data_IF_518035373173
#
_entry.id   IF_518035373173
#
_cell.length_a   1.000
_cell.length_b   1.000
_cell.length_c   1.000
_cell.angle_alpha   90.00
_cell.angle_beta   90.00
_cell.angle_gamma   90.00
#
_symmetry.space_group_name_H-M   'P 1'
#
loop_
_entity.id
_entity.type
_entity.pdbx_description
1 polymer ?
#
# COMPACT_ATOMS: atom_id res chain seq x y z
N UNK A 1 -18.16 42.69 -25.73
CA UNK A 1 -16.70 42.34 -25.36
C UNK A 1 -16.31 42.52 -24.18
N UNK A 2 -16.22 41.82 -23.01
CA UNK A 2 -16.23 40.35 -22.69
C UNK A 2 -16.79 40.46 -21.22
N UNK A 3 -18.06 39.98 -20.55
CA UNK A 3 -17.89 39.66 -19.60
C UNK A 3 -17.16 38.40 -18.57
N UNK A 4 -16.11 39.10 -17.97
CA UNK A 4 -15.43 38.04 -16.90
C UNK A 4 -15.90 37.33 -15.36
N UNK A 5 -16.98 36.23 -15.68
CA UNK A 5 -17.09 35.80 -14.86
C UNK A 5 -15.78 34.74 -13.78
N UNK A 6 -15.94 35.96 -13.05
CA UNK A 6 -14.82 34.93 -12.05
C UNK A 6 -15.51 33.75 -11.34
N UNK A 7 -15.18 32.48 -12.16
CA UNK A 7 -15.39 30.85 -11.45
C UNK A 7 -14.93 30.85 -10.41
N UNK A 8 -15.44 30.86 -8.74
CA UNK A 8 -14.90 31.12 -7.62
C UNK A 8 -15.29 29.53 -7.19
N UNK A 9 -14.20 28.94 -7.01
CA UNK A 9 -13.41 27.57 -6.61
C UNK A 9 -14.44 27.24 -5.05
N UNK A 10 -15.52 26.78 -5.14
CA UNK A 10 -15.99 26.61 -3.67
C UNK A 10 -15.00 25.53 -3.05
N UNK A 11 -13.72 26.04 -2.20
CA UNK A 11 -13.63 25.33 -1.12
C UNK A 11 -14.37 24.66 0.16
N UNK A 12 -15.26 23.20 -0.30
CA UNK A 12 -15.56 22.88 1.09
C UNK A 12 -15.10 22.60 1.73
N UNK A 13 -14.32 23.36 3.04
CA UNK A 13 -13.95 22.55 4.37
C UNK A 13 -14.57 22.11 4.94
N UNK A 14 -14.49 20.53 5.07
CA UNK A 14 -15.17 19.43 6.09
C UNK A 14 -15.21 19.80 7.20
N UNK A 15 -16.10 20.07 7.82
CA UNK A 15 -15.65 20.06 9.40
C UNK A 15 -15.47 18.96 10.73
N UNK A 16 -14.91 18.89 11.64
CA UNK A 16 -14.67 18.16 12.16
C UNK A 16 -14.62 16.58 12.82
N UNK A 17 -15.83 16.43 12.34
CA UNK A 17 -16.73 15.42 13.00
C UNK A 17 -17.41 14.48 11.36
N UNK A 18 -17.07 15.06 10.09
CA UNK A 18 -17.74 14.00 9.13
C UNK A 18 -16.63 12.94 9.03
N UNK A 19 -16.81 11.65 9.09
CA UNK A 19 -16.03 10.03 8.49
C UNK A 19 -15.50 10.34 7.10
N UNK A 20 -14.36 10.67 6.87
CA UNK A 20 -13.76 10.87 5.64
C UNK A 20 -14.34 9.59 4.74
N UNK A 21 -15.15 9.87 3.62
CA UNK A 21 -15.58 8.67 2.92
C UNK A 21 -15.73 9.17 1.42
N UNK A 22 -14.82 8.98 0.57
CA UNK A 22 -14.76 9.08 -1.00
C UNK A 22 -15.92 8.03 -1.56
N UNK A 23 -16.36 8.91 -2.75
CA UNK A 23 -17.10 7.83 -3.84
C UNK A 23 -17.69 8.16 -4.81
N UNK A 24 -17.29 7.54 -6.18
CA UNK A 24 -17.56 7.70 -7.69
C UNK A 24 -18.96 6.75 -7.85
N UNK A 25 -19.30 6.87 -9.31
CA UNK A 25 -19.88 5.86 -9.78
C UNK A 25 -20.09 4.29 -9.53
N UNK A 26 -18.41 3.83 -9.29
CA UNK A 26 -17.86 2.47 -9.26
C UNK A 26 -17.35 2.28 -7.80
N UNK A 27 -17.51 3.07 -7.25
CA UNK A 27 -16.42 2.48 -6.06
C UNK A 27 -16.66 3.65 -5.08
N UNK A 28 -16.59 3.02 -3.09
CA UNK A 28 -16.70 3.88 -2.18
C UNK A 28 -15.46 3.49 -1.40
N UNK A 29 -14.75 4.48 -0.76
CA UNK A 29 -14.10 4.41 -0.10
C UNK A 29 -14.01 4.81 1.38
N UNK A 30 -14.14 4.49 2.23
CA UNK A 30 -14.22 4.32 3.34
C UNK A 30 -12.76 4.48 4.53
N UNK A 31 -12.55 5.84 5.33
CA UNK A 31 -11.89 5.91 6.15
C UNK A 31 -12.54 6.04 7.92
N UNK A 32 -11.40 4.79 8.90
CA UNK A 32 -11.84 5.36 9.96
C UNK A 32 -11.43 6.67 10.77
N UNK A 33 -11.98 7.00 12.00
CA UNK A 33 -11.60 8.12 12.85
C UNK A 33 -9.81 8.68 13.02
N UNK A 34 -9.29 7.50 12.39
CA UNK A 34 -7.58 7.67 12.93
C UNK A 34 -7.25 7.46 11.59
N UNK A 35 -8.12 8.09 10.30
CA UNK A 35 -7.42 8.22 8.77
C UNK A 35 -7.19 6.60 8.27
N UNK A 36 -6.99 5.68 8.91
CA UNK A 36 -6.87 3.93 8.01
C UNK A 36 -7.87 3.68 6.92
N UNK A 37 -7.39 3.29 6.19
CA UNK A 37 -8.43 3.06 5.01
C UNK A 37 -8.84 1.50 6.20
N UNK A 38 -10.26 1.77 6.23
CA UNK A 38 -11.87 0.71 6.64
C UNK A 38 -12.02 -0.16 5.49
N UNK A 39 -12.37 0.42 4.56
CA UNK A 39 -13.22 -0.45 3.36
C UNK A 39 -13.04 0.06 2.01
N UNK A 40 -13.32 -0.56 0.86
CA UNK A 40 -13.46 -0.28 -0.61
C UNK A 40 -14.89 -1.36 -0.83
N UNK A 41 -15.98 -0.51 -1.25
CA UNK A 41 -17.12 -1.25 -1.94
C UNK A 41 -17.08 -0.73 -3.27
N UNK A 42 -16.95 -1.90 -4.20
CA UNK A 42 -17.65 -2.03 -5.70
C UNK A 42 -19.00 -2.17 -5.57
N UNK A 43 -19.59 -0.36 -6.20
CA UNK A 43 -21.11 -0.11 -6.07
C UNK A 43 -21.83 -1.03 -7.18
N UNK A 44 -21.24 -1.58 -8.26
CA UNK A 44 -22.22 -2.49 -9.33
C UNK A 44 -22.28 -3.26 -8.24
N UNK A 45 -21.32 -4.09 -8.10
CA UNK A 45 -21.52 -5.36 -7.67
C UNK A 45 -22.26 -5.78 -6.62
N UNK A 46 -22.11 -4.71 -5.16
CA UNK A 46 -22.14 -4.75 -4.08
C UNK A 46 -21.24 -5.39 -3.05
N UNK A 47 -20.33 -5.86 -3.68
CA UNK A 47 -19.29 -6.17 -2.59
C UNK A 47 -18.12 -5.55 -2.19
N UNK A 48 -18.04 -5.46 -0.99
CA UNK A 48 -17.18 -4.96 -0.22
C UNK A 48 -15.87 -5.94 0.52
N UNK A 49 -14.77 -5.13 0.19
CA UNK A 49 -13.32 -5.54 1.11
C UNK A 49 -13.08 -4.91 2.18
N UNK A 50 -12.86 -5.35 3.49
CA UNK A 50 -12.63 -4.80 4.60
C UNK A 50 -10.88 -4.64 4.69
N UNK A 51 -10.46 -3.30 5.39
CA UNK A 51 -8.85 -3.50 5.23
C UNK A 51 -9.03 -3.22 7.12
N UNK A 52 -8.27 -4.22 7.71
CA UNK A 52 -7.69 -4.11 8.97
C UNK A 52 -6.46 -3.00 8.99
N UNK A 53 -5.56 -3.02 8.37
CA UNK A 53 -4.50 -2.31 8.13
C UNK A 53 -4.23 -1.83 6.57
N UNK A 54 -4.06 -0.56 6.54
CA UNK A 54 -3.05 0.24 4.95
C UNK A 54 -2.09 1.08 5.70
N UNK A 55 -1.26 1.37 5.60
CA UNK A 55 0.12 2.10 5.45
C UNK A 55 1.39 1.55 5.35
N UNK A 56 2.58 2.67 5.86
CA UNK A 56 3.59 2.30 5.45
C UNK A 56 4.08 1.84 7.11
N UNK A 57 5.04 0.66 6.77
CA UNK A 57 6.00 0.04 7.62
C UNK A 57 7.46 -0.21 6.71
N UNK A 58 7.95 -0.70 8.05
CA UNK A 58 9.72 -0.94 7.28
C UNK A 58 10.52 -1.94 8.03
N UNK A 59 11.21 -2.50 7.30
CA UNK A 59 12.06 -3.63 8.40
C UNK A 59 13.58 -2.82 8.38
N UNK A 60 14.12 -3.16 9.87
CA UNK A 60 15.24 -2.80 10.06
C UNK A 60 16.41 -4.10 9.42
N UNK A 61 17.42 -3.40 8.58
CA UNK A 61 18.25 -4.42 8.14
C UNK A 61 19.25 -4.88 9.11
N UNK A 62 19.53 -6.15 8.58
CA UNK A 62 20.44 -6.90 9.28
C UNK A 62 21.70 -6.23 9.36
N UNK A 63 22.42 -5.87 10.52
CA UNK A 63 23.78 -5.22 10.45
C UNK A 63 25.08 -6.47 10.56
N UNK A 64 25.03 -6.84 9.46
CA UNK A 64 26.17 -7.96 9.20
C UNK A 64 26.92 -7.00 8.35
N UNK A 65 28.48 -8.01 8.45
CA UNK A 65 29.78 -7.13 8.15
C UNK A 65 30.44 -8.00 6.86
N UNK A 66 29.49 -8.99 6.57
CA UNK A 66 29.69 -9.74 5.55
C UNK A 66 31.00 -10.57 5.21
N UNK A 67 31.93 -10.87 6.27
CA UNK A 67 32.41 -11.70 6.29
C UNK A 67 32.48 -13.37 6.40
N UNK A 68 31.51 -13.91 6.77
CA UNK A 68 30.38 -15.17 6.00
C UNK A 68 29.48 -14.94 6.03
N UNK A 69 28.83 -16.07 5.62
CA UNK A 69 26.95 -16.40 5.27
C UNK A 69 26.61 -16.40 6.66
N UNK A 70 26.32 -16.30 8.12
CA UNK A 70 26.24 -16.23 8.71
C UNK A 70 25.86 -14.38 9.06
N UNK A 71 26.59 -13.72 8.70
CA UNK A 71 27.39 -12.39 9.04
C UNK A 71 26.51 -11.47 7.46
N UNK A 72 25.52 -12.23 6.50
CA UNK A 72 24.79 -11.26 5.19
C UNK A 72 24.42 -10.14 5.64
N UNK A 73 24.81 -8.94 5.76
CA UNK A 73 24.21 -7.86 5.70
C UNK A 73 23.28 -7.56 4.50
N UNK A 74 22.22 -6.99 5.13
CA UNK A 74 20.71 -6.43 3.93
C UNK A 74 21.82 -5.24 3.27
N UNK A 75 21.39 -4.97 2.26
CA UNK A 75 22.34 -4.04 1.23
C UNK A 75 21.86 -3.94 -0.57
N UNK A 76 22.02 -3.85 -1.41
CA UNK A 76 21.94 -3.53 -2.60
C UNK A 76 21.22 -4.50 -3.64
N UNK A 77 21.63 -5.64 -3.24
CA UNK A 77 21.28 -7.02 -3.26
C UNK A 77 20.46 -8.22 -2.31
N UNK A 78 20.45 -7.88 -1.07
CA UNK A 78 20.18 -9.01 -0.16
C UNK A 78 19.41 -7.85 0.41
N UNK A 79 18.36 -7.86 0.83
CA UNK A 79 17.04 -8.20 1.50
C UNK A 79 17.46 -9.15 2.97
N UNK A 80 17.75 -8.82 3.55
CA UNK A 80 18.03 -9.33 4.65
C UNK A 80 17.07 -8.55 6.46
N UNK A 81 15.98 -8.83 6.84
CA UNK A 81 15.48 -8.73 7.54
C UNK A 81 15.88 -8.36 9.00
N UNK A 82 16.33 -7.83 9.87
CA UNK A 82 16.93 -8.46 11.27
C UNK A 82 15.87 -9.06 12.33
N UNK A 83 14.57 -8.79 12.27
CA UNK A 83 13.22 -9.28 13.00
C UNK A 83 12.27 -9.31 11.54
N UNK A 84 11.24 -10.55 11.84
CA UNK A 84 10.32 -10.83 11.22
C UNK A 84 9.02 -9.63 11.06
N UNK A 85 8.59 -9.25 12.16
CA UNK A 85 7.62 -8.54 12.25
C UNK A 85 8.25 -7.24 12.00
N UNK A 86 7.54 -6.29 11.13
CA UNK A 86 8.22 -4.97 10.47
C UNK A 86 7.55 -3.77 11.44
N UNK A 87 8.08 -2.84 11.53
CA UNK A 87 7.40 -1.37 12.32
C UNK A 87 6.65 -0.29 11.56
N UNK A 88 6.02 0.36 12.27
CA UNK A 88 4.75 0.84 11.81
C UNK A 88 5.59 1.98 11.33
N UNK A 89 5.61 2.84 9.98
CA UNK A 89 6.51 4.16 10.07
C UNK A 89 6.07 5.51 10.99
N UNK A 90 4.50 5.38 11.31
CA UNK A 90 3.72 5.65 12.61
C UNK A 90 2.62 5.13 13.04
N UNK A 91 2.47 5.76 14.47
CA UNK A 91 1.30 5.00 14.76
C UNK A 91 0.11 5.88 15.16
N UNK A 92 0.82 7.82 14.58
CA UNK A 92 0.10 8.58 14.22
C UNK A 92 -0.51 9.05 12.68
N UNK A 93 -1.33 9.58 12.40
CA UNK A 93 -1.70 9.95 11.17
C UNK A 93 -2.66 11.08 11.45
N UNK A 94 -2.58 11.72 10.39
CA UNK A 94 -3.48 12.77 10.32
C UNK A 94 -4.33 12.63 8.94
N UNK A 95 -5.70 13.10 8.71
CA UNK A 95 -6.14 12.94 7.20
C UNK A 95 -7.05 14.26 7.04
N UNK A 96 -7.11 14.55 5.75
CA UNK A 96 -7.91 15.97 5.05
C UNK A 96 -8.19 15.21 3.91
N UNK A 97 -10.02 15.51 3.96
CA UNK A 97 -10.13 15.00 2.38
C UNK A 97 -10.94 16.50 1.66
N UNK A 98 -10.64 15.78 0.85
CA UNK A 98 -11.07 17.13 -0.19
C UNK A 98 -11.93 16.77 -1.35
N UNK A 99 -13.40 17.01 -1.51
CA UNK A 99 -14.07 16.47 -2.93
C UNK A 99 -14.16 17.50 -3.67
N UNK A 100 -13.94 17.31 -5.40
CA UNK A 100 -14.31 18.52 -6.14
C UNK A 100 -14.93 17.35 -6.88
N UNK A 101 -15.50 18.44 -8.77
CA UNK A 101 -16.29 17.48 -9.44
C UNK A 101 -15.46 16.55 -10.11
N UNK A 102 -14.26 16.56 -10.35
CA UNK A 102 -13.66 15.64 -11.05
C UNK A 102 -12.69 14.21 -10.03
N UNK A 103 -12.62 14.84 -9.10
CA UNK A 103 -11.73 13.96 -8.03
C UNK A 103 -12.16 14.03 -7.31
N UNK A 104 -12.23 12.99 -5.94
CA UNK A 104 -11.97 13.06 -4.40
C UNK A 104 -10.68 12.90 -4.14
N UNK A 105 -10.23 13.15 -2.70
CA UNK A 105 -8.51 13.32 -2.17
C UNK A 105 -8.82 13.11 -1.42
N UNK A 106 -8.28 11.92 -0.18
CA UNK A 106 -7.85 12.19 1.38
C UNK A 106 -5.91 12.36 1.53
N UNK A 107 -5.76 12.75 2.08
CA UNK A 107 -4.57 13.34 1.79
C UNK A 107 -4.06 13.07 3.43
N UNK A 108 -3.31 11.91 3.71
CA UNK A 108 -2.78 11.30 4.75
C UNK A 108 -1.42 11.91 5.30
N UNK A 109 -1.14 12.23 6.05
CA UNK A 109 -0.19 12.71 6.49
C UNK A 109 0.48 11.77 7.84
N UNK A 110 1.53 10.85 7.97
CA UNK A 110 2.07 9.82 8.84
C UNK A 110 3.44 10.80 10.00
N UNK A 111 4.06 11.52 9.23
CA UNK A 111 4.80 12.09 9.52
C UNK A 111 5.62 12.94 8.72
N UNK A 112 6.80 13.79 9.19
CA UNK A 112 7.64 14.94 8.24
C UNK A 112 8.25 14.21 6.80
N UNK A 113 8.28 12.99 7.28
CA UNK A 113 9.13 12.41 5.71
C UNK A 113 8.04 11.31 5.36
N UNK A 114 6.70 11.24 5.30
CA UNK A 114 5.90 10.40 5.11
C UNK A 114 4.26 11.00 4.99
N UNK A 115 3.92 10.73 3.47
CA UNK A 115 2.42 11.16 3.13
C UNK A 115 2.02 10.11 2.05
N UNK A 116 0.72 9.94 1.90
CA UNK A 116 0.20 9.48 1.09
C UNK A 116 -1.38 10.14 0.62
N UNK A 117 -1.58 10.23 -1.14
CA UNK A 117 -2.27 10.58 -1.20
C UNK A 117 -3.62 9.77 -1.88
N UNK A 118 -5.02 9.62 -1.36
CA UNK A 118 -5.58 8.61 -2.30
C UNK A 118 -6.98 9.44 -2.85
N UNK A 119 -6.76 8.90 -4.51
CA UNK A 119 -7.61 9.73 -5.16
C UNK A 119 -8.29 8.89 -5.71
N UNK A 120 -9.63 9.47 -5.73
CA UNK A 120 -10.68 8.88 -6.78
C UNK A 120 -11.19 9.56 -7.49
N UNK A 121 -11.01 9.41 -9.05
CA UNK A 121 -11.67 10.34 -9.84
C UNK A 121 -12.76 9.70 -10.30
N UNK A 122 -13.50 10.78 -10.79
CA UNK A 122 -14.93 11.01 -11.86
C UNK A 122 -14.61 9.71 -12.63
N UNK A 123 -15.89 8.48 -12.82
CA UNK A 123 -15.54 7.51 -14.30
C UNK A 123 -14.77 6.40 -13.74
N UNK A 124 -13.82 6.75 -12.52
CA UNK A 124 -12.86 5.41 -12.65
C UNK A 124 -13.56 4.36 -11.66
N UNK A 125 -12.75 3.26 -12.22
CA UNK A 125 -12.94 2.00 -11.35
C UNK A 125 -11.58 1.36 -10.96
N UNK A 126 -10.65 2.40 -10.76
CA UNK A 126 -9.37 2.08 -9.61
C UNK A 126 -9.78 3.50 -8.66
N UNK A 127 -8.59 3.10 -8.24
CA UNK A 127 -7.94 3.82 -6.33
C UNK A 127 -6.72 4.42 -6.78
N UNK A 128 -6.43 5.72 -7.24
CA UNK A 128 -5.13 5.60 -7.19
C UNK A 128 -4.49 6.11 -5.36
N UNK A 129 -3.30 5.46 -5.74
CA UNK A 129 -2.74 5.74 -4.27
C UNK A 129 -1.47 6.26 -4.90
N UNK A 130 -1.05 7.50 -4.55
CA UNK A 130 0.23 7.94 -4.30
C UNK A 130 0.82 7.83 -2.84
N UNK A 131 2.15 7.91 -3.42
CA UNK A 131 2.89 8.05 -2.03
C UNK A 131 4.41 9.02 -2.19
N UNK A 132 4.71 9.35 -0.67
CA UNK A 132 5.95 10.44 -0.88
C UNK A 132 6.60 9.89 0.87
N UNK A 133 7.77 9.36 -0.12
CA UNK A 133 8.92 8.82 1.47
C UNK A 133 9.89 9.38 1.31
N UNK A 134 10.43 10.47 1.81
CA UNK A 134 11.87 10.43 2.43
C UNK A 134 11.75 11.81 2.46
N UNK A 135 12.94 12.19 3.32
CA UNK A 135 14.04 11.61 3.36
C UNK A 135 13.95 10.49 4.52
N UNK A 136 14.41 9.36 4.23
CA UNK A 136 14.43 7.82 5.08
C UNK A 136 15.42 8.84 6.55
N UNK A 137 15.10 8.60 7.39
CA UNK A 137 16.13 8.88 8.79
C UNK A 137 16.70 8.16 9.28
N UNK A 138 17.94 7.94 8.95
CA UNK A 138 19.19 7.51 9.29
C UNK A 138 20.34 7.83 10.61
N UNK A 139 20.03 8.68 11.34
CA UNK A 139 20.74 9.70 12.61
C UNK A 139 21.01 8.57 13.66
N UNK A 140 20.16 7.49 13.34
CA UNK A 140 20.03 6.44 14.73
C UNK A 140 21.19 5.48 13.90
N UNK A 141 21.50 5.25 12.72
CA UNK A 141 22.79 4.41 11.99
C UNK A 141 21.64 2.88 11.95
N UNK A 142 20.58 3.12 11.37
CA UNK A 142 19.60 2.14 11.53
C UNK A 142 19.12 1.59 10.34
N UNK A 143 19.53 0.96 9.14
CA UNK A 143 18.68 0.90 7.87
C UNK A 143 17.60 0.25 7.39
N UNK A 144 16.63 1.19 7.08
CA UNK A 144 15.02 1.33 7.27
C UNK A 144 14.79 0.66 5.64
N UNK A 145 14.31 -0.45 5.58
CA UNK A 145 13.81 -0.67 4.28
C UNK A 145 12.32 -1.03 4.28
N UNK A 146 11.87 0.33 3.48
CA UNK A 146 10.02 0.86 4.07
C UNK A 146 9.08 -0.30 2.73
N UNK A 147 7.80 -0.33 3.25
CA UNK A 147 6.94 -1.46 2.58
C UNK A 147 5.61 -0.17 2.52
N UNK A 148 4.87 -0.84 1.83
CA UNK A 148 3.58 -0.25 1.96
C UNK A 148 2.88 -1.82 1.75
N UNK A 149 1.65 -2.23 3.41
CA UNK A 149 1.20 -3.68 3.67
C UNK A 149 -0.46 -2.70 3.44
N UNK A 150 -1.06 -4.21 2.74
CA UNK A 150 -2.52 -3.86 2.22
C UNK A 150 -2.76 -5.23 3.41
N UNK A 151 -3.57 -4.90 4.69
CA UNK A 151 -4.02 -6.05 5.44
C UNK A 151 -5.70 -6.11 5.17
N UNK A 152 -6.27 -7.41 4.81
CA UNK A 152 -7.81 -6.97 4.00
C UNK A 152 -8.33 -8.66 4.95
N UNK A 153 -9.98 -8.96 4.69
CA UNK A 153 -10.45 -10.10 4.89
C UNK A 153 -10.16 -11.13 3.60
N UNK A 154 -9.55 -10.75 2.84
CA UNK A 154 -9.87 -11.59 1.57
C UNK A 154 -8.98 -13.31 2.34
N UNK A 155 -9.72 -14.50 1.77
CA UNK A 155 -9.14 -15.43 2.52
C UNK A 155 -8.19 -16.17 1.52
N UNK A 156 -7.23 -15.78 1.27
CA UNK A 156 -6.24 -15.88 0.38
C UNK A 156 -5.53 -17.23 0.24
N UNK A 157 -5.58 -18.27 1.00
CA UNK A 157 -4.87 -19.36 1.50
C UNK A 157 -3.47 -19.73 1.36
N UNK A 158 -2.41 -18.08 1.79
CA UNK A 158 -1.58 -18.03 1.20
C UNK A 158 -1.16 -17.76 0.35
N UNK A 159 -1.99 -17.70 -0.51
CA UNK A 159 -1.48 -17.92 -1.93
C UNK A 159 -1.40 -16.77 -2.89
N UNK A 160 -0.63 -15.96 -3.76
CA UNK A 160 -0.36 -14.28 -4.59
C UNK A 160 -0.26 -14.94 -6.00
N UNK A 161 -0.28 -13.68 -6.42
CA UNK A 161 -0.16 -13.98 -8.09
C UNK A 161 0.89 -12.89 -8.41
N UNK A 162 1.98 -13.15 -8.73
CA UNK A 162 2.80 -11.76 -9.17
C UNK A 162 3.10 -11.72 -11.21
N UNK A 163 3.66 -10.70 -11.77
CA UNK A 163 3.84 -11.26 -12.81
C UNK A 163 5.02 -11.11 -13.06
N UNK A 164 5.74 -12.01 -14.32
CA UNK A 164 6.54 -12.11 -14.76
C UNK A 164 6.85 -10.89 -16.37
N UNK A 165 8.02 -10.27 -15.59
CA UNK A 165 8.25 -8.36 -16.44
C UNK A 165 6.40 -8.51 -17.23
N UNK A 166 6.11 -8.18 -16.41
CA UNK A 166 4.76 -7.50 -16.91
C UNK A 166 3.68 -8.45 -18.19
N UNK A 167 4.20 -9.58 -18.24
CA UNK A 167 3.64 -10.83 -18.84
C UNK A 167 2.86 -11.63 -18.63
N UNK A 168 3.28 -12.76 -18.65
CA UNK A 168 3.09 -13.63 -17.71
C UNK A 168 2.67 -13.77 -15.89
N UNK A 169 1.85 -14.19 -15.10
CA UNK A 169 1.89 -14.63 -14.39
C UNK A 169 1.73 -15.92 -13.61
N UNK A 170 2.57 -15.49 -13.17
CA UNK A 170 2.95 -16.69 -11.76
C UNK A 170 1.99 -16.74 -10.44
N UNK A 171 1.83 -18.12 -9.96
CA UNK A 171 1.39 -18.24 -8.82
C UNK A 171 2.39 -18.29 -7.89
N UNK A 172 2.35 -17.93 -6.81
CA UNK A 172 3.08 -17.89 -5.65
C UNK A 172 2.76 -18.22 -4.41
N UNK A 173 3.01 -18.84 -3.25
CA UNK A 173 2.88 -19.74 -2.09
C UNK A 173 3.35 -19.39 -0.67
N UNK A 174 3.47 -19.19 0.22
CA UNK A 174 4.17 -18.59 0.58
C UNK A 174 5.03 -20.02 2.00
N UNK A 175 6.29 -19.47 1.37
CA UNK A 175 7.57 -20.59 1.96
C UNK A 175 6.81 -22.03 1.18
N UNK A 176 6.20 -21.77 0.05
CA UNK A 176 6.84 -22.87 -1.16
C UNK A 176 7.51 -23.09 -2.30
N UNK A 177 8.23 -23.88 -2.73
CA UNK A 177 8.92 -23.96 -4.18
C UNK A 177 8.08 -25.12 -4.73
N UNK A 178 7.74 -25.14 -6.23
CA UNK A 178 7.30 -26.22 -6.62
C UNK A 178 7.88 -27.30 -7.47
N UNK A 179 9.53 -27.12 -7.21
CA UNK A 179 10.14 -28.11 -8.22
C UNK A 179 11.11 -28.36 -6.94
N UNK A 180 11.35 -28.30 -5.64
CA UNK A 180 12.05 -28.73 -4.70
C UNK A 180 11.61 -28.86 -3.23
N UNK A 181 11.79 -29.60 -2.19
CA UNK A 181 11.33 -29.80 -0.94
C UNK A 181 12.32 -28.16 -0.14
N UNK A 182 11.26 -27.40 0.07
CA UNK A 182 12.03 -25.98 0.53
C UNK A 182 12.13 -26.03 1.93
N UNK A 183 12.84 -25.64 2.76
CA UNK A 183 13.64 -25.35 4.19
C UNK A 183 13.50 -23.88 4.29
N UNK A 184 12.93 -23.78 5.02
CA UNK A 184 12.74 -21.88 4.96
C UNK A 184 13.70 -21.65 6.27
N UNK A 185 14.36 -20.57 5.45
CA UNK A 185 15.60 -20.02 6.48
C UNK A 185 15.18 -18.37 6.57
N UNK A 186 15.00 -17.93 5.42
CA UNK A 186 14.79 -16.05 5.80
C UNK A 186 12.97 -16.47 5.55
N UNK A 187 12.22 -16.36 6.52
CA UNK A 187 10.94 -16.80 6.32
C UNK A 187 9.94 -15.01 5.90
N UNK A 188 10.97 -14.37 5.50
CA UNK A 188 10.13 -13.07 4.97
C UNK A 188 10.96 -12.50 3.47
N UNK A 189 12.02 -12.72 3.19
CA UNK A 189 12.76 -12.49 2.33
C UNK A 189 12.31 -13.64 1.68
N UNK A 190 12.42 -15.08 1.58
CA UNK A 190 12.25 -16.08 0.92
C UNK A 190 11.18 -16.16 0.11
N UNK A 191 10.40 -15.29 0.51
CA UNK A 191 8.42 -15.11 0.03
C UNK A 191 8.71 -13.63 -0.57
N UNK A 192 9.24 -12.83 -1.11
CA UNK A 192 9.68 -11.63 -2.00
C UNK A 192 9.55 -11.91 -3.62
N UNK A 193 9.16 -11.58 -4.29
CA UNK A 193 9.24 -11.80 -5.82
C UNK A 193 9.20 -10.95 -6.20
N UNK A 194 9.82 -9.61 -7.45
CA UNK A 194 9.73 -8.88 -8.56
C UNK A 194 8.12 -8.90 -8.49
N UNK A 195 7.70 -7.69 -9.25
CA UNK A 195 6.97 -6.92 -9.21
C UNK A 195 6.94 -5.92 -9.98
N UNK A 196 6.89 -6.28 -11.70
CA UNK A 196 7.18 -5.80 -12.71
C UNK A 196 5.71 -4.44 -13.32
N UNK A 197 4.81 -4.82 -12.94
CA UNK A 197 3.47 -4.37 -13.06
C UNK A 197 2.09 -4.62 -12.19
N UNK A 198 1.91 -6.02 -11.29
CA UNK A 198 0.87 -5.98 -10.86
C UNK A 198 1.19 -7.18 -10.17
N UNK A 199 0.52 -7.33 -8.96
CA UNK A 199 0.21 -8.43 -7.93
C UNK A 199 -1.00 -8.26 -7.03
N UNK A 200 -1.51 -9.38 -7.11
CA UNK A 200 -3.14 -9.88 -6.43
C UNK A 200 -3.06 -10.76 -5.50
N UNK A 201 -3.79 -10.82 -4.62
CA UNK A 201 -4.98 -11.90 -4.05
C UNK A 201 -6.08 -12.02 -4.04
N UNK A 202 -6.80 -13.14 -3.86
CA UNK A 202 -7.80 -13.33 -4.37
C UNK A 202 -8.59 -14.43 -2.81
N UNK A 203 -10.09 -14.26 -2.89
CA UNK A 203 -10.49 -15.92 -2.43
C UNK A 203 -11.85 -16.00 -3.78
N UNK A 204 -12.63 -16.93 -3.11
CA UNK A 204 -14.09 -17.10 -3.87
C UNK A 204 -14.64 -15.85 -4.59
N UNK A 205 -14.68 -14.76 -4.14
CA UNK A 205 -15.89 -13.55 -4.24
C UNK A 205 -15.51 -12.10 -5.00
N UNK A 206 -13.73 -12.46 -4.12
CA UNK A 206 -12.94 -10.79 -4.15
C UNK A 206 -11.56 -10.99 -4.93
N UNK A 207 -11.28 -9.88 -5.52
CA UNK A 207 -9.60 -9.90 -5.86
C UNK A 207 -9.40 -8.48 -5.41
N UNK A 208 -8.13 -8.34 -4.67
CA UNK A 208 -7.64 -7.21 -4.64
C UNK A 208 -6.59 -7.11 -5.68
N UNK A 209 -6.39 -6.37 -6.59
CA UNK A 209 -5.27 -6.15 -7.34
C UNK A 209 -4.54 -4.64 -7.11
N UNK A 210 -3.19 -4.92 -6.59
CA UNK A 210 -2.50 -3.85 -6.94
C UNK A 210 -1.51 -3.56 -8.11
N UNK A 211 -1.55 -2.11 -8.82
CA UNK A 211 -0.81 -1.99 -9.85
C UNK A 211 0.35 -1.59 -9.66
N UNK A 212 1.54 -1.28 -10.03
CA UNK A 212 2.56 -0.35 -9.75
C UNK A 212 3.30 0.55 -10.95
N UNK A 213 3.60 1.51 -10.70
CA UNK A 213 4.35 2.69 -11.47
C UNK A 213 5.56 2.12 -12.18
N UNK A 214 6.39 1.80 -11.05
CA UNK A 214 7.52 0.89 -11.21
C UNK A 214 7.90 -0.82 -10.80
N UNK A 215 9.01 -0.77 -11.30
CA UNK A 215 9.66 -2.24 -11.02
C UNK A 215 10.91 -2.02 -9.51
#
# INVERSE_FOLDING_TARGET
MIHDEKIEKKKVMMTQNETCTLENEHLRIEFDDQGNLHQITNLEKGIATSFTTQGFYWYTGFPGNNSRSEFQASGAYFFRPLMPDPQPVSTMRSITCTKTETVQSALIIFNNWASQEVNLFQGSAAVEFEWTIGPIPIDDYIGKEIIVRYDTDIQSKSTYYTDANGREVLERKVDYRPTWNYTVNENISGNYYPISSRIWIKDEQRQLTVLTDLA
#
